data_IF_834813022976
#
_entry.id   IF_834813022976
#
_cell.length_a   1.000
_cell.length_b   1.000
_cell.length_c   1.000
_cell.angle_alpha   90.00
_cell.angle_beta   90.00
_cell.angle_gamma   90.00
#
_symmetry.space_group_name_H-M   'P 1'
#
loop_
_entity.id
_entity.type
_entity.pdbx_description
1 polymer ?
#
# COMPACT_ATOMS: atom_id res chain seq x y z
N UNK A 1 5.09 -13.85 4.14
CA UNK A 1 3.92 -14.50 3.14
C UNK A 1 3.23 -13.23 2.91
N UNK A 2 3.03 -12.88 1.80
CA UNK A 2 2.43 -12.32 1.26
C UNK A 2 1.46 -12.89 0.18
N UNK A 3 0.86 -14.09 0.71
CA UNK A 3 -0.18 -14.90 -0.14
C UNK A 3 -0.88 -16.21 0.92
N UNK A 4 -1.94 -15.27 1.95
CA UNK A 4 -3.16 -15.71 2.16
C UNK A 4 -4.24 -15.10 1.02
N UNK A 5 -4.72 -15.99 0.06
CA UNK A 5 -5.99 -15.76 -1.08
C UNK A 5 -6.92 -15.53 0.26
N UNK A 6 -7.57 -14.51 0.27
CA UNK A 6 -8.61 -13.96 0.75
C UNK A 6 -9.85 -14.25 0.00
N UNK A 7 -10.60 -15.09 0.67
CA UNK A 7 -11.82 -15.35 -0.21
C UNK A 7 -12.36 -14.58 -0.51
N UNK A 8 -12.98 -13.77 -1.96
CA UNK A 8 -13.60 -12.35 -2.50
C UNK A 8 -14.75 -12.91 -1.60
N UNK A 9 -15.02 -11.78 -0.26
CA UNK A 9 -16.33 -11.74 0.08
C UNK A 9 -16.68 -10.29 -1.36
N UNK A 10 -17.57 -10.52 -1.92
CA UNK A 10 -18.20 -9.82 -2.32
C UNK A 10 -18.95 -8.82 -1.92
N UNK A 11 -18.80 -7.41 -1.38
CA UNK A 11 -19.60 -6.10 -1.11
C UNK A 11 -19.28 -4.81 -1.93
N UNK A 12 -20.43 -5.03 -2.39
CA UNK A 12 -20.22 -3.81 -3.57
C UNK A 12 -20.21 -2.70 -3.07
N UNK A 13 -19.95 -1.30 -3.74
CA UNK A 13 -20.48 0.16 -3.58
C UNK A 13 -19.83 0.80 -4.75
N UNK A 14 -20.90 1.60 -4.76
CA UNK A 14 -20.89 3.27 -5.41
C UNK A 14 -20.65 3.73 -6.64
N UNK A 15 -21.33 3.75 -7.84
CA UNK A 15 -21.76 4.91 -8.71
C UNK A 15 -21.14 6.28 -8.25
N UNK A 16 -20.15 6.57 -8.62
CA UNK A 16 -20.08 7.81 -8.90
C UNK A 16 -18.85 8.63 -8.42
N UNK A 17 -17.77 8.94 -8.74
CA UNK A 17 -17.64 9.87 -8.59
C UNK A 17 -16.33 10.43 -10.10
N UNK A 18 -16.60 11.30 -10.77
CA UNK A 18 -15.94 12.06 -12.27
C UNK A 18 -14.50 12.38 -11.90
N UNK A 19 -13.61 11.31 -11.68
CA UNK A 19 -12.03 11.74 -11.35
C UNK A 19 -11.40 12.43 -12.18
N UNK A 20 -11.60 13.73 -11.77
CA UNK A 20 -10.26 14.88 -11.86
C UNK A 20 -8.99 13.80 -12.00
N UNK A 21 -7.97 13.74 -12.89
CA UNK A 21 -6.67 13.42 -12.79
C UNK A 21 -5.91 14.30 -11.58
N UNK A 22 -6.50 14.12 -10.50
CA UNK A 22 -5.51 14.27 -8.99
C UNK A 22 -3.92 13.80 -9.58
N UNK A 23 -3.16 15.23 -9.95
CA UNK A 23 -1.76 14.86 -9.95
C UNK A 23 -1.40 14.43 -8.34
N UNK A 24 -0.75 12.90 -8.84
CA UNK A 24 -0.33 12.53 -7.43
C UNK A 24 1.43 12.93 -6.99
N UNK A 25 1.46 12.78 -6.31
CA UNK A 25 2.79 13.50 -5.55
C UNK A 25 3.51 12.23 -4.94
N UNK A 26 4.69 11.91 -5.99
CA UNK A 26 5.42 10.06 -5.30
C UNK A 26 6.13 10.09 -4.14
N UNK A 27 6.12 11.50 -3.91
CA UNK A 27 7.22 11.81 -2.26
C UNK A 27 5.77 12.37 -1.24
N UNK A 28 4.49 12.33 -1.71
CA UNK A 28 3.89 12.39 -0.39
C UNK A 28 2.29 11.87 -1.17
N UNK A 29 2.32 10.91 -0.38
CA UNK A 29 0.87 9.80 -0.80
C UNK A 29 0.05 9.84 0.56
N UNK A 30 -0.82 9.50 0.31
CA UNK A 30 -2.35 9.05 1.20
C UNK A 30 -2.18 7.42 1.21
N UNK A 31 -1.75 6.42 2.23
CA UNK A 31 -2.23 5.01 2.40
C UNK A 31 -3.17 4.70 0.99
N UNK A 32 -4.29 5.63 1.31
CA UNK A 32 -4.98 4.79 0.39
C UNK A 32 -4.65 5.44 -1.26
N UNK A 33 -4.07 6.11 -1.99
CA UNK A 33 -3.24 6.78 -3.12
C UNK A 33 -1.96 5.59 -3.31
N UNK A 34 -1.25 5.31 -1.90
CA UNK A 34 -0.38 4.52 -2.23
C UNK A 34 -0.57 2.87 -3.01
N UNK A 35 -2.04 2.18 -1.78
CA UNK A 35 -2.91 0.93 -2.27
C UNK A 35 -3.22 1.34 -3.73
N UNK A 36 -3.73 2.49 -3.91
CA UNK A 36 -4.42 2.06 -5.36
C UNK A 36 -3.24 2.50 -6.12
N UNK A 37 -1.88 3.19 -5.99
CA UNK A 37 -0.78 3.21 -7.11
C UNK A 37 -0.50 1.58 -7.35
N UNK A 38 -0.07 0.90 -6.22
CA UNK A 38 0.55 -0.61 -6.16
C UNK A 38 -0.11 -1.49 -6.46
N UNK A 39 -1.58 -1.06 -6.12
CA UNK A 39 -2.80 -1.87 -7.22
C UNK A 39 -2.67 -2.35 -8.78
N UNK A 40 -2.33 -0.80 -9.04
CA UNK A 40 -2.43 -0.65 -10.19
C UNK A 40 -0.98 -1.29 -11.14
N UNK A 41 0.06 -0.65 -10.42
CA UNK A 41 1.18 -0.94 -10.78
C UNK A 41 1.94 -2.56 -11.03
N UNK A 42 1.26 -3.53 -9.86
CA UNK A 42 1.40 -4.46 -9.56
C UNK A 42 0.02 -5.83 -10.05
N UNK A 43 0.56 -6.68 -10.67
CA UNK A 43 -0.42 -7.43 -10.40
C UNK A 43 -1.13 -8.36 -9.06
N UNK A 44 -1.08 -7.51 -8.49
CA UNK A 44 -1.77 -7.94 -6.74
C UNK A 44 -2.04 -6.69 -6.72
N UNK A 45 -3.65 -7.20 -5.80
CA UNK A 45 -4.68 -6.21 -5.16
C UNK A 45 -3.53 -6.54 -3.75
N UNK A 46 -3.74 -4.50 -3.01
CA UNK A 46 -3.10 -3.81 -2.45
C UNK A 46 -4.60 -3.10 -1.63
N UNK A 47 -4.88 -3.02 -0.58
CA UNK A 47 -5.64 -2.53 0.31
C UNK A 47 -5.08 -1.66 1.48
N UNK A 48 -5.89 -0.53 1.45
CA UNK A 48 -5.18 0.66 2.68
C UNK A 48 -4.58 0.02 4.06
N UNK A 49 -5.63 -1.00 4.63
CA UNK A 49 -5.59 -1.98 5.47
C UNK A 49 -3.78 -2.31 5.06
N UNK A 50 -3.55 -2.95 4.34
CA UNK A 50 -2.17 -3.63 4.29
C UNK A 50 -0.80 -2.59 4.57
N UNK A 51 -1.15 -1.35 3.92
CA UNK A 51 -0.39 -0.28 3.77
C UNK A 51 -0.25 0.23 5.39
N UNK A 52 -1.16 0.13 6.30
CA UNK A 52 -1.34 0.42 7.47
C UNK A 52 -0.76 -0.72 8.46
N UNK A 53 -0.94 -1.85 8.40
CA UNK A 53 0.02 -2.76 8.93
C UNK A 53 1.68 -3.00 8.41
N UNK A 54 2.04 -2.10 7.54
CA UNK A 54 3.17 -2.14 7.37
C UNK A 54 4.16 -0.71 8.07
N UNK A 55 2.95 0.15 8.02
CA UNK A 55 3.43 1.28 8.95
C UNK A 55 3.31 1.00 10.19
N UNK A 56 2.72 -0.07 11.07
CA UNK A 56 2.63 -0.61 12.21
C UNK A 56 4.15 -1.53 12.07
N UNK A 57 4.38 -1.97 11.05
CA UNK A 57 5.27 -3.13 11.26
C UNK A 57 7.14 -2.10 11.08
N UNK A 58 7.07 -1.24 11.03
CA UNK A 58 7.91 0.21 11.09
C UNK A 58 8.28 0.69 9.86
N UNK A 59 7.53 0.81 8.39
CA UNK A 59 7.48 1.57 7.35
C UNK A 59 7.80 2.79 7.38
N UNK A 60 8.80 3.49 6.56
CA UNK A 60 9.06 4.79 7.10
C UNK A 60 7.30 5.76 6.55
N UNK A 61 7.33 7.05 7.61
CA UNK A 61 6.09 7.77 7.15
C UNK A 61 6.81 9.42 7.30
N UNK A 62 6.24 10.10 6.17
CA UNK A 62 6.57 11.84 6.69
C UNK A 62 5.99 11.93 7.90
N UNK A 63 6.51 13.15 8.38
CA UNK A 63 5.88 14.00 9.68
C UNK A 63 4.30 14.33 9.18
N UNK A 64 3.97 14.06 7.95
CA UNK A 64 2.33 14.74 8.15
C UNK A 64 1.75 13.72 7.73
N UNK A 65 1.99 12.20 7.75
CA UNK A 65 1.54 11.39 7.61
C UNK A 65 1.50 10.47 6.43
N UNK A 66 1.72 11.36 5.20
CA UNK A 66 1.97 10.72 3.99
C UNK A 66 3.02 9.68 3.95
N UNK A 67 3.31 8.90 3.05
CA UNK A 67 3.94 8.52 2.10
C UNK A 67 5.22 8.57 1.28
N UNK A 68 6.16 8.46 1.05
CA UNK A 68 7.10 8.53 0.24
C UNK A 68 7.70 7.32 -0.51
N UNK A 69 7.16 7.55 -1.70
CA UNK A 69 7.33 6.24 -2.90
C UNK A 69 8.87 5.38 -2.77
N UNK A 70 9.37 6.53 -3.00
CA UNK A 70 10.98 6.03 -3.13
C UNK A 70 11.00 4.88 -1.49
N UNK A 71 11.19 5.78 -0.44
CA UNK A 71 11.34 5.23 0.36
C UNK A 71 10.39 3.92 1.40
N UNK A 72 9.59 3.97 0.89
CA UNK A 72 8.67 2.79 1.13
C UNK A 72 8.96 1.48 0.26
N UNK A 73 9.64 2.28 -1.27
CA UNK A 73 10.28 0.84 -1.76
C UNK A 73 11.46 0.61 -1.29
N UNK A 74 12.26 1.25 -0.93
CA UNK A 74 13.45 0.73 -0.25
C UNK A 74 13.08 0.45 1.12
N UNK A 75 12.31 0.48 1.84
CA UNK A 75 12.16 -0.70 2.84
C UNK A 75 11.57 -1.15 2.98
N UNK A 76 10.68 -1.84 1.56
CA UNK A 76 9.88 -3.12 1.16
C UNK A 76 11.41 -4.28 0.68
N UNK A 77 12.54 -3.41 0.26
CA UNK A 77 13.69 -4.09 -0.49
C UNK A 77 13.84 -4.88 0.92
N UNK A 78 14.49 -4.28 2.03
CA UNK A 78 15.50 -4.47 2.79
C UNK A 78 14.74 -4.94 3.79
N UNK A 79 12.96 -5.61 3.93
CA UNK A 79 12.18 -6.27 4.31
C UNK A 79 12.09 -7.59 3.69
N UNK A 80 12.22 -7.63 3.03
CA UNK A 80 12.26 -9.08 2.07
C UNK A 80 13.69 -9.62 2.07
N UNK A 81 14.95 -8.50 2.12
CA UNK A 81 15.76 -9.68 2.39
C UNK A 81 16.71 -9.72 3.91
N UNK A 82 15.80 -8.73 4.37
CA UNK A 82 16.03 -9.15 6.17
C UNK A 82 15.71 -10.47 7.01
N UNK A 83 14.62 -10.80 5.71
CA UNK A 83 13.75 -12.26 6.18
C UNK A 83 13.49 -12.54 7.51
N UNK A 84 12.64 -11.67 8.11
CA UNK A 84 11.73 -11.31 10.16
C UNK A 84 10.51 -11.45 9.57
N UNK A 85 10.14 -12.83 9.98
CA UNK A 85 9.19 -13.13 10.97
C UNK A 85 7.77 -12.93 10.49
N UNK A 86 6.96 -13.29 9.04
CA UNK A 86 5.71 -13.52 9.20
C UNK A 86 5.54 -15.12 9.13
N UNK A 87 5.57 -15.47 10.07
CA UNK A 87 5.20 -16.67 11.05
C UNK A 87 5.95 -17.86 10.32
N UNK A 88 6.26 -19.44 10.07
CA UNK A 88 6.04 -20.30 10.48
C UNK A 88 5.24 -20.61 11.07
#
# INVERSE_FOLDING_TARGET
MWARLRPSAGGGVNTGDTAKKRRLSPAALTPGDLAALLTKAGAVRVEPEDIEADIDAGAPTNADGTINLVQYAAWLVRDLATGSSRGE
#
